data_IF_940091518013
#
_entry.id   IF_940091518013
#
_cell.length_a   1.000
_cell.length_b   1.000
_cell.length_c   1.000
_cell.angle_alpha   90.00
_cell.angle_beta   90.00
_cell.angle_gamma   90.00
#
_symmetry.space_group_name_H-M   'P 1'
#
loop_
_entity.id
_entity.type
_entity.pdbx_description
1 polymer ?
#
# COMPACT_ATOMS: atom_id res chain seq x y z
N UNK A 1 21.71 -23.04 -53.12
CA UNK A 1 20.91 -22.76 -52.23
C UNK A 1 20.26 -23.61 -52.55
N UNK A 2 19.41 -25.04 -51.61
CA UNK A 2 18.50 -25.13 -51.78
C UNK A 2 17.38 -24.67 -51.79
N UNK A 3 16.29 -24.87 -52.63
CA UNK A 3 14.98 -24.56 -52.11
C UNK A 3 14.15 -25.46 -51.23
N UNK A 4 13.84 -25.11 -49.58
CA UNK A 4 12.97 -25.81 -49.02
C UNK A 4 11.36 -25.18 -48.49
N UNK A 5 10.63 -26.33 -48.73
CA UNK A 5 9.35 -25.72 -48.97
C UNK A 5 8.67 -26.09 -47.26
N UNK A 6 8.06 -25.83 -46.38
CA UNK A 6 7.56 -26.31 -44.90
C UNK A 6 5.99 -26.17 -45.82
N UNK A 7 5.61 -27.55 -45.19
CA UNK A 7 4.25 -27.65 -45.11
C UNK A 7 3.90 -28.24 -43.29
N UNK A 8 2.62 -27.58 -43.14
CA UNK A 8 2.08 -27.43 -41.41
C UNK A 8 0.91 -27.91 -41.67
N UNK A 9 0.77 -29.05 -40.72
CA UNK A 9 -0.32 -29.19 -39.99
C UNK A 9 -0.95 -29.54 -38.34
N UNK A 10 -0.03 -28.33 -38.26
CA UNK A 10 -0.19 -28.31 -36.16
C UNK A 10 -1.63 -29.18 -35.61
N UNK A 11 -2.71 -28.44 -36.67
CA UNK A 11 -4.36 -28.34 -35.74
C UNK A 11 -4.92 -29.55 -36.56
N UNK A 12 -4.66 -29.99 -37.49
CA UNK A 12 -4.76 -31.41 -37.75
C UNK A 12 -4.77 -32.61 -36.91
N UNK A 13 -2.99 -32.46 -36.50
CA UNK A 13 -2.52 -33.31 -35.39
C UNK A 13 -2.97 -33.31 -34.08
N UNK A 14 -3.49 -32.14 -34.01
CA UNK A 14 -4.12 -31.97 -32.51
C UNK A 14 -5.48 -32.31 -32.48
N UNK A 15 -6.12 -32.48 -33.57
CA UNK A 15 -7.36 -33.02 -33.59
C UNK A 15 -7.03 -34.52 -33.54
N UNK A 16 -6.27 -34.81 -34.31
CA UNK A 16 -6.19 -36.67 -34.50
C UNK A 16 -6.14 -37.03 -32.77
N UNK A 17 -5.18 -36.08 -32.49
CA UNK A 17 -4.57 -36.63 -30.84
C UNK A 17 -5.69 -36.42 -29.80
N UNK A 18 -6.97 -35.36 -29.95
CA UNK A 18 -8.17 -35.06 -29.32
C UNK A 18 -9.47 -36.50 -29.62
N UNK A 19 -9.09 -36.74 -30.85
CA UNK A 19 -10.26 -37.97 -30.83
C UNK A 19 -9.52 -39.49 -30.52
N UNK A 20 -8.18 -39.11 -30.58
CA UNK A 20 -7.58 -40.71 -29.76
C UNK A 20 -7.90 -40.53 -28.11
N UNK A 21 -7.97 -39.64 -27.49
CA UNK A 21 -8.34 -39.35 -26.21
C UNK A 21 -9.43 -39.90 -25.49
N UNK A 22 -10.48 -38.96 -26.68
CA UNK A 22 -12.15 -39.35 -26.34
C UNK A 22 -12.76 -40.73 -26.92
N UNK A 23 -11.67 -41.25 -27.51
CA UNK A 23 -11.84 -42.54 -27.53
C UNK A 23 -11.48 -43.80 -26.42
N UNK A 24 -12.86 -44.32 -26.03
CA UNK A 24 -12.09 -45.14 -24.94
C UNK A 24 -11.99 -46.50 -25.05
N UNK A 25 -11.72 -47.17 -26.02
CA UNK A 25 -11.03 -48.59 -26.14
C UNK A 25 -9.86 -48.54 -27.48
N UNK A 26 -9.10 -47.09 -27.75
CA UNK A 26 -8.37 -47.11 -29.51
C UNK A 26 -7.24 -47.17 -28.66
N UNK A 27 -6.48 -48.42 -28.30
CA UNK A 27 -5.09 -48.64 -27.60
C UNK A 27 -4.43 -47.76 -26.49
N UNK A 28 -5.21 -47.69 -25.69
CA UNK A 28 -4.80 -47.54 -24.30
C UNK A 28 -4.11 -48.21 -23.83
N UNK A 29 -2.91 -47.81 -22.99
CA UNK A 29 -1.79 -48.90 -22.40
C UNK A 29 -2.31 -48.38 -21.15
N UNK A 30 -2.66 -47.57 -20.29
CA UNK A 30 -2.37 -46.83 -19.34
C UNK A 30 -4.05 -46.58 -18.74
N UNK A 31 -4.16 -46.48 -17.07
CA UNK A 31 -5.27 -45.77 -16.65
C UNK A 31 -4.71 -44.96 -15.81
N UNK A 32 -5.48 -43.62 -15.90
CA UNK A 32 -5.06 -43.00 -14.46
C UNK A 32 -6.67 -43.22 -13.52
N UNK A 33 -6.64 -42.66 -12.10
CA UNK A 33 -7.76 -42.59 -11.57
C UNK A 33 -7.42 -41.00 -10.41
N UNK A 34 -8.71 -40.52 -10.61
CA UNK A 34 -8.50 -39.64 -9.75
C UNK A 34 -9.52 -39.52 -8.33
N UNK A 35 -9.35 -38.76 -7.96
CA UNK A 35 -10.85 -38.70 -6.48
C UNK A 35 -11.82 -38.43 -6.39
N UNK A 36 -12.88 -39.52 -5.75
CA UNK A 36 -14.37 -39.32 -5.60
C UNK A 36 -15.06 -38.60 -7.21
N UNK A 37 -16.11 -39.68 -7.75
CA UNK A 37 -17.15 -39.30 -8.44
C UNK A 37 -17.56 -40.77 -9.28
N UNK A 38 -18.15 -41.16 -9.93
CA UNK A 38 -18.82 -42.34 -10.19
C UNK A 38 -17.71 -42.78 -11.86
N UNK A 39 -17.20 -41.20 -12.57
CA UNK A 39 -16.47 -42.02 -13.38
C UNK A 39 -15.04 -41.42 -13.59
N UNK A 40 -14.31 -41.79 -12.53
CA UNK A 40 -13.00 -41.32 -11.99
C UNK A 40 -12.12 -41.75 -12.76
N UNK A 41 -12.15 -42.30 -13.97
CA UNK A 41 -11.02 -43.31 -14.49
C UNK A 41 -10.21 -43.06 -16.10
N UNK A 42 -9.35 -42.26 -16.61
CA UNK A 42 -8.98 -41.74 -17.69
C UNK A 42 -7.76 -42.80 -18.21
N UNK A 43 -8.61 -43.57 -19.56
CA UNK A 43 -7.77 -44.55 -19.97
C UNK A 43 -7.03 -43.73 -21.06
N UNK A 44 -5.45 -43.84 -21.14
CA UNK A 44 -4.54 -43.09 -21.72
C UNK A 44 -3.55 -43.80 -22.40
N UNK A 45 -2.41 -43.17 -22.91
CA UNK A 45 -1.36 -43.81 -23.94
C UNK A 45 -0.29 -43.51 -22.95
N UNK A 46 1.10 -44.12 -22.93
CA UNK A 46 1.90 -43.62 -22.39
C UNK A 46 3.25 -43.22 -22.80
N UNK A 47 3.07 -43.57 -23.93
CA UNK A 47 3.75 -42.34 -25.16
C UNK A 47 3.69 -41.05 -24.70
N UNK A 48 2.57 -40.65 -25.38
CA UNK A 48 1.99 -39.15 -25.13
C UNK A 48 2.65 -38.59 -23.52
N UNK A 49 2.02 -39.47 -22.64
CA UNK A 49 1.99 -38.87 -20.94
C UNK A 49 3.48 -38.72 -20.92
N UNK A 50 4.72 -39.71 -21.49
CA UNK A 50 5.77 -39.71 -21.00
C UNK A 50 6.44 -38.48 -21.70
N UNK A 51 6.03 -38.09 -23.10
CA UNK A 51 7.04 -36.97 -23.41
C UNK A 51 6.17 -35.38 -23.27
N UNK A 52 5.21 -35.65 -22.22
CA UNK A 52 4.51 -34.09 -22.35
C UNK A 52 4.68 -34.37 -20.69
N UNK A 53 5.16 -34.66 -20.18
CA UNK A 53 5.00 -34.74 -18.67
C UNK A 53 6.38 -35.31 -18.10
N UNK A 54 6.88 -34.66 -17.29
CA UNK A 54 8.10 -35.32 -16.68
C UNK A 54 7.87 -36.38 -15.59
N UNK A 55 6.97 -35.83 -14.57
CA UNK A 55 6.23 -36.95 -13.94
C UNK A 55 6.07 -38.02 -13.94
N UNK A 56 5.42 -38.39 -15.30
CA UNK A 56 5.07 -39.57 -16.00
C UNK A 56 6.46 -39.99 -16.39
N UNK A 57 7.05 -39.20 -16.62
CA UNK A 57 8.19 -39.74 -17.44
C UNK A 57 8.89 -40.60 -16.24
N UNK A 58 9.10 -40.33 -15.05
CA UNK A 58 10.11 -40.45 -14.44
C UNK A 58 9.08 -41.60 -13.27
N UNK A 59 8.11 -41.39 -13.51
CA UNK A 59 7.13 -43.00 -13.01
C UNK A 59 6.70 -44.02 -13.69
N UNK A 60 6.68 -43.94 -14.50
CA UNK A 60 6.98 -44.69 -15.89
C UNK A 60 8.41 -45.59 -15.87
N UNK A 61 9.97 -44.63 -15.62
CA UNK A 61 10.78 -45.48 -15.08
C UNK A 61 11.07 -46.66 -13.95
N UNK A 62 10.20 -45.89 -13.00
CA UNK A 62 10.21 -46.84 -11.75
C UNK A 62 9.11 -47.45 -11.48
N UNK A 63 7.91 -47.33 -12.17
CA UNK A 63 7.05 -48.47 -12.33
C UNK A 63 6.72 -49.09 -13.32
N UNK A 64 6.23 -50.41 -12.97
CA UNK A 64 5.84 -51.44 -14.65
C UNK A 64 4.21 -51.58 -14.38
N UNK A 65 3.41 -50.37 -13.39
CA UNK A 65 2.17 -50.26 -13.63
C UNK A 65 1.18 -50.19 -14.31
N UNK A 66 0.46 -50.50 -15.08
CA UNK A 66 -0.50 -49.85 -16.11
C UNK A 66 -1.74 -48.88 -15.30
N UNK A 67 -1.41 -48.51 -14.31
CA UNK A 67 -2.40 -47.90 -13.27
C UNK A 67 -1.99 -46.71 -12.41
N UNK A 68 -2.13 -45.59 -12.19
CA UNK A 68 -2.22 -44.24 -11.02
C UNK A 68 -3.59 -44.14 -10.42
N UNK A 69 -2.85 -43.76 -9.07
CA UNK A 69 -4.35 -43.36 -8.40
C UNK A 69 -3.91 -41.69 -8.06
N UNK A 70 -4.18 -40.30 -8.10
CA UNK A 70 -3.92 -39.73 -8.12
C UNK A 70 -4.93 -39.09 -6.92
N UNK A 71 -4.53 -38.80 -5.75
CA UNK A 71 -5.46 -38.04 -4.43
C UNK A 71 -5.82 -36.47 -4.13
N UNK A 72 -6.37 -36.23 -4.11
CA UNK A 72 -6.58 -34.51 -4.11
C UNK A 72 -6.43 -33.73 -5.84
N UNK A 73 -6.20 -34.35 -6.81
CA UNK A 73 -6.70 -33.78 -8.34
C UNK A 73 -8.64 -34.32 -8.55
N UNK A 74 -9.34 -32.88 -8.66
CA UNK A 74 -10.59 -33.01 -9.16
C UNK A 74 -10.52 -33.73 -10.92
N UNK A 75 -11.54 -34.65 -10.67
CA UNK A 75 -11.46 -35.30 -12.42
C UNK A 75 -11.78 -34.16 -13.56
N UNK A 76 -12.37 -33.02 -13.25
CA UNK A 76 -12.22 -31.76 -14.02
C UNK A 76 -11.18 -31.46 -14.16
N UNK A 77 -10.36 -31.53 -13.58
CA UNK A 77 -9.16 -30.58 -13.79
C UNK A 77 -7.84 -31.79 -14.72
N UNK A 78 -8.26 -32.66 -13.81
CA UNK A 78 -7.01 -33.94 -14.77
C UNK A 78 -7.80 -34.12 -16.47
N UNK A 79 -8.88 -33.71 -16.31
CA UNK A 79 -9.74 -33.89 -17.84
C UNK A 79 -8.94 -32.81 -18.75
N UNK A 80 -9.07 -31.62 -17.79
CA UNK A 80 -8.33 -30.31 -18.71
C UNK A 80 -6.96 -30.23 -18.97
N UNK A 81 -6.00 -31.03 -17.82
CA UNK A 81 -4.84 -31.70 -17.93
C UNK A 81 -4.49 -32.61 -19.45
N UNK A 82 -5.42 -33.46 -19.14
CA UNK A 82 -4.97 -34.41 -20.41
C UNK A 82 -5.24 -33.95 -21.85
N UNK A 83 -6.88 -32.76 -22.27
CA UNK A 83 -6.64 -32.46 -23.12
C UNK A 83 -5.60 -31.32 -23.36
N UNK A 84 -4.78 -30.91 -22.40
CA UNK A 84 -3.98 -30.55 -22.91
C UNK A 84 -2.55 -31.02 -23.21
N UNK A 85 -2.19 -32.12 -22.57
CA UNK A 85 -1.24 -32.81 -22.47
C UNK A 85 -0.85 -33.43 -24.46
N UNK A 86 -2.52 -33.70 -24.85
CA UNK A 86 -2.94 -34.67 -26.25
C UNK A 86 -2.65 -33.39 -27.11
N UNK A 87 -3.41 -32.02 -27.02
CA UNK A 87 -3.63 -31.09 -27.90
C UNK A 87 -2.66 -30.32 -28.26
N UNK A 88 -2.42 -29.37 -26.68
CA UNK A 88 -1.29 -28.04 -26.17
C UNK A 88 -2.52 -27.26 -25.99
N UNK A 89 -3.97 -27.27 -25.83
CA UNK A 89 -4.58 -26.62 -25.71
C UNK A 89 -5.25 -26.56 -24.06
N UNK A 90 -5.57 -25.24 -23.97
CA UNK A 90 -6.20 -25.38 -22.24
C UNK A 90 -7.05 -24.13 -21.68
N UNK A 91 -8.47 -24.19 -21.51
CA UNK A 91 -9.26 -23.47 -21.19
C UNK A 91 -9.39 -23.00 -19.92
N UNK A 92 -8.92 -21.76 -19.69
CA UNK A 92 -8.58 -21.75 -18.00
C UNK A 92 -10.01 -20.56 -17.24
N UNK A 93 -10.50 -19.98 -16.38
CA UNK A 93 -11.34 -19.14 -15.56
C UNK A 93 -11.35 -19.44 -14.12
N UNK A 94 -11.91 -18.14 -13.52
CA UNK A 94 -11.53 -18.32 -12.14
C UNK A 94 -12.15 -19.30 -11.88
N UNK A 95 -13.07 -20.58 -11.72
CA UNK A 95 -13.61 -21.61 -11.09
C UNK A 95 -12.29 -22.25 -10.90
N UNK A 96 -11.99 -22.65 -12.15
CA UNK A 96 -11.23 -23.71 -12.24
C UNK A 96 -9.43 -23.59 -12.55
N UNK A 97 -9.25 -22.61 -12.54
CA UNK A 97 -7.42 -21.92 -12.11
C UNK A 97 -6.79 -22.63 -11.12
N UNK A 98 -7.82 -22.56 -10.13
CA UNK A 98 -6.95 -22.90 -8.96
C UNK A 98 -6.43 -24.45 -8.96
N UNK A 99 -7.67 -25.39 -9.24
CA UNK A 99 -7.16 -26.64 -9.22
C UNK A 99 -6.34 -27.01 -10.67
N UNK A 100 -6.64 -26.47 -11.58
CA UNK A 100 -5.63 -26.58 -13.03
C UNK A 100 -4.45 -26.29 -12.59
N UNK A 101 -4.32 -25.09 -11.75
CA UNK A 101 -2.95 -24.61 -10.99
C UNK A 101 -2.09 -25.86 -10.02
N UNK A 102 -3.27 -26.29 -9.08
CA UNK A 102 -2.48 -27.22 -8.17
C UNK A 102 -2.01 -29.22 -9.44
N UNK A 103 -2.95 -29.45 -9.85
CA UNK A 103 -2.76 -30.38 -10.93
C UNK A 103 -1.52 -30.40 -11.72
N UNK A 104 -1.44 -29.02 -12.55
CA UNK A 104 -0.16 -29.00 -13.35
C UNK A 104 0.95 -29.30 -12.50
N UNK A 105 0.95 -28.54 -11.35
CA UNK A 105 2.01 -28.74 -10.18
C UNK A 105 2.29 -29.74 -10.17
N UNK A 106 1.12 -30.55 -9.49
CA UNK A 106 1.88 -32.11 -8.99
C UNK A 106 1.76 -32.92 -9.82
N UNK A 107 1.51 -32.68 -11.63
CA UNK A 107 2.08 -33.97 -12.51
C UNK A 107 3.38 -32.97 -13.59
N UNK A 108 3.69 -31.79 -12.86
CA UNK A 108 4.95 -31.12 -13.53
C UNK A 108 4.92 -31.02 -14.82
N UNK A 109 3.87 -30.21 -15.30
CA UNK A 109 3.63 -29.23 -15.95
C UNK A 109 3.69 -27.89 -16.21
N UNK A 110 4.72 -27.55 -16.21
CA UNK A 110 5.69 -25.89 -15.34
C UNK A 110 4.96 -25.29 -16.30
N UNK A 111 4.35 -25.73 -17.91
CA UNK A 111 4.28 -24.29 -19.09
C UNK A 111 3.02 -23.99 -18.60
N UNK A 112 1.74 -24.77 -18.24
CA UNK A 112 0.54 -24.66 -17.27
C UNK A 112 0.61 -24.08 -16.19
N UNK A 113 1.63 -24.35 -15.15
CA UNK A 113 1.43 -23.78 -14.31
C UNK A 113 1.79 -22.01 -13.93
N UNK A 114 2.58 -21.98 -15.41
CA UNK A 114 3.31 -20.56 -15.16
C UNK A 114 2.01 -19.83 -15.88
N UNK A 115 1.63 -20.37 -17.11
CA UNK A 115 0.38 -19.90 -17.31
C UNK A 115 -1.04 -19.57 -16.76
N UNK A 116 -1.50 -20.50 -15.58
CA UNK A 116 -2.64 -20.33 -14.82
C UNK A 116 -2.26 -19.27 -13.88
N UNK A 117 -0.86 -19.31 -13.03
CA UNK A 117 -0.34 -18.31 -12.14
C UNK A 117 -0.30 -17.02 -12.86
N UNK A 118 0.08 -16.70 -14.20
CA UNK A 118 0.02 -15.20 -14.61
C UNK A 118 -1.92 -14.80 -14.52
N UNK A 119 -2.49 -16.38 -15.18
CA UNK A 119 -3.73 -15.24 -15.12
C UNK A 119 -4.44 -15.33 -13.87
N UNK A 120 -4.46 -16.04 -12.95
CA UNK A 120 -4.76 -15.67 -11.46
C UNK A 120 -4.33 -14.39 -11.15
N UNK A 121 -2.80 -13.71 -11.16
CA UNK A 121 -2.24 -12.73 -10.83
C UNK A 121 -2.85 -12.09 -11.09
N UNK A 122 -3.39 -11.39 -12.61
CA UNK A 122 -3.99 -10.84 -13.82
C UNK A 122 -5.28 -10.72 -13.44
N UNK A 123 -6.00 -11.42 -12.35
CA UNK A 123 -7.19 -11.41 -12.36
C UNK A 123 -7.80 -10.91 -10.72
N UNK A 124 -6.64 -11.14 -10.08
CA UNK A 124 -7.05 -10.61 -8.29
C UNK A 124 -7.53 -9.14 -8.37
N UNK A 125 -9.04 -8.91 -7.86
CA UNK A 125 -9.58 -8.34 -7.03
C UNK A 125 -10.21 -8.18 -5.99
N UNK A 126 -10.92 -7.20 -5.46
CA UNK A 126 -11.55 -6.90 -4.18
C UNK A 126 -11.91 -8.37 -3.69
N UNK A 127 -13.13 -8.49 -4.54
CA UNK A 127 -13.93 -9.98 -4.25
C UNK A 127 -12.71 -11.86 -3.78
N UNK A 128 -11.79 -11.51 -4.78
CA UNK A 128 -11.30 -12.73 -4.77
C UNK A 128 -10.17 -12.87 -4.29
N UNK A 129 -9.47 -11.73 -3.50
CA UNK A 129 -8.12 -11.76 -2.77
C UNK A 129 -8.06 -12.67 -1.81
N UNK A 130 -9.52 -12.45 -1.00
CA UNK A 130 -9.10 -13.41 0.17
C UNK A 130 -8.65 -14.50 0.10
N UNK A 131 -9.80 -15.09 -0.67
CA UNK A 131 -9.59 -16.81 -0.88
C UNK A 131 -8.48 -17.00 -2.11
N UNK A 132 -8.13 -16.12 -2.76
CA UNK A 132 -7.04 -16.73 -3.17
C UNK A 132 -5.62 -16.42 -2.17
N UNK A 133 -5.82 -15.88 -1.42
CA UNK A 133 -4.63 -15.49 -0.21
C UNK A 133 -4.17 -16.56 0.73
N UNK A 134 -5.75 -16.83 1.35
CA UNK A 134 -5.95 -18.32 2.05
C UNK A 134 -5.16 -20.17 1.21
N UNK A 135 -5.27 -19.77 -0.13
CA UNK A 135 -4.87 -21.06 -0.71
C UNK A 135 -3.44 -20.70 -1.21
N UNK A 136 -2.97 -19.34 -1.22
CA UNK A 136 -1.56 -19.40 -1.57
C UNK A 136 -0.71 -19.45 -0.67
N UNK A 137 -1.49 -19.42 0.82
CA UNK A 137 -0.87 -19.62 2.11
C UNK A 137 -0.76 -20.88 2.59
N UNK A 138 -1.68 -21.63 2.44
CA UNK A 138 -1.73 -23.34 2.42
C UNK A 138 -0.76 -24.13 1.76
N UNK A 139 -0.89 -23.85 0.27
CA UNK A 139 0.27 -24.42 -0.85
C UNK A 139 1.30 -23.69 -0.75
N UNK A 140 2.24 -22.82 0.10
CA UNK A 140 3.07 -22.22 0.29
C UNK A 140 3.45 -21.31 -1.30
N UNK A 141 2.58 -20.78 -2.20
CA UNK A 141 2.17 -20.30 -3.10
C UNK A 141 3.29 -18.56 -3.00
N UNK A 142 4.80 -18.74 -2.27
CA UNK A 142 4.99 -17.34 -1.99
C UNK A 142 4.82 -16.05 -2.52
N UNK A 143 5.19 -16.19 -4.09
CA UNK A 143 5.45 -15.16 -4.90
C UNK A 143 3.51 -14.83 -5.75
N UNK A 144 2.81 -15.54 -5.32
CA UNK A 144 1.42 -15.50 -5.43
C UNK A 144 0.59 -14.91 -4.11
N UNK A 145 1.13 -15.03 -2.96
CA UNK A 145 1.03 -14.48 -1.57
C UNK A 145 1.21 -12.91 -1.86
N UNK A 146 2.72 -13.09 -1.79
CA UNK A 146 3.06 -11.10 -2.11
C UNK A 146 2.27 -10.81 -2.75
N UNK A 147 1.95 -10.90 -3.59
CA UNK A 147 1.63 -9.93 -4.80
C UNK A 147 -0.05 -10.07 -4.01
N UNK A 148 -0.50 -10.55 -3.88
CA UNK A 148 -1.84 -10.74 -3.02
C UNK A 148 -2.27 -9.70 -1.54
N UNK A 149 -1.11 -9.79 -0.87
CA UNK A 149 -0.60 -9.26 0.10
C UNK A 149 -0.33 -7.49 -0.49
N UNK A 150 0.10 -7.16 -1.19
CA UNK A 150 0.31 -5.90 -2.12
C UNK A 150 -0.82 -5.84 -2.25
N UNK A 151 -2.05 -6.15 -2.66
CA UNK A 151 -3.07 -5.69 -3.31
C UNK A 151 -4.00 -5.79 -1.84
N UNK A 152 -3.56 -6.13 -0.95
CA UNK A 152 -4.56 -5.73 0.01
C UNK A 152 -4.07 -5.08 0.94
N UNK A 153 -2.76 -4.29 0.95
CA UNK A 153 -2.16 -2.96 1.53
C UNK A 153 -2.77 -1.93 0.68
N UNK A 154 -3.00 -1.78 -0.49
CA UNK A 154 -3.21 -0.93 -1.24
C UNK A 154 -4.97 -0.97 -1.22
N UNK A 155 -5.26 -1.81 -1.10
CA UNK A 155 -7.31 -1.57 -1.45
C UNK A 155 -7.67 -1.80 0.39
N UNK A 156 -7.00 -2.11 1.20
CA UNK A 156 -7.27 -2.37 2.67
C UNK A 156 -9.10 -2.16 3.32
N UNK A 157 -9.01 -0.72 2.32
CA UNK A 157 -10.13 0.79 3.01
C UNK A 157 -11.48 -0.81 2.48
N UNK A 158 -11.25 -1.02 1.10
CA UNK A 158 -12.66 -1.87 0.25
C UNK A 158 -12.95 -3.04 1.11
N UNK A 159 -11.80 -3.62 1.36
CA UNK A 159 -11.50 -5.14 2.07
C UNK A 159 -12.02 -5.73 3.59
N UNK A 160 -11.84 -4.38 3.99
CA UNK A 160 -12.26 -4.74 5.48
C UNK A 160 -13.89 -4.56 5.33
N UNK A 161 -14.39 -4.12 4.66
CA UNK A 161 -16.47 -3.70 4.29
C UNK A 161 -16.48 -5.30 3.35
N UNK A 162 -15.41 -5.76 2.84
CA UNK A 162 -16.18 -6.91 2.01
C UNK A 162 -16.56 -8.29 2.84
N UNK A 163 -17.76 -8.51 2.85
CA UNK A 163 -17.58 -9.42 3.41
C UNK A 163 -17.01 -11.39 3.40
N UNK A 164 -15.74 -10.98 2.35
CA UNK A 164 -14.91 -11.50 1.96
C UNK A 164 -14.21 -11.72 3.55
N UNK A 165 -13.93 -10.72 3.77
CA UNK A 165 -13.08 -10.29 5.07
C UNK A 165 -13.47 -11.33 6.54
N UNK A 166 -14.98 -11.34 5.88
CA UNK A 166 -15.58 -12.36 7.41
C UNK A 166 -15.11 -14.24 7.48
N UNK A 167 -14.33 -13.98 6.07
CA UNK A 167 -13.91 -15.85 5.56
C UNK A 167 -12.33 -15.49 6.12
N UNK A 168 -12.16 -14.37 6.73
CA UNK A 168 -10.46 -14.67 6.80
C UNK A 168 -10.12 -15.70 7.94
N UNK A 169 -9.52 -16.79 8.08
CA UNK A 169 -8.82 -17.33 9.36
C UNK A 169 -7.92 -16.55 10.23
N UNK A 170 -7.87 -16.79 11.39
CA UNK A 170 -6.73 -15.78 12.50
C UNK A 170 -5.12 -15.55 11.69
N UNK A 171 -4.89 -16.47 11.41
CA UNK A 171 -3.68 -16.63 10.97
C UNK A 171 -3.46 -15.64 9.69
N UNK A 172 -4.09 -15.12 9.18
CA UNK A 172 -3.82 -14.18 7.77
C UNK A 172 -4.59 -13.27 8.16
N UNK A 173 -5.39 -13.11 8.97
CA UNK A 173 -5.48 -11.82 9.77
C UNK A 173 -4.48 -11.09 10.63
N UNK A 174 -3.72 -12.00 11.49
CA UNK A 174 -2.66 -11.39 12.19
C UNK A 174 -1.79 -11.10 11.06
N UNK A 175 -1.41 -11.56 10.32
CA UNK A 175 -0.57 -11.47 8.87
C UNK A 175 -0.57 -10.14 8.18
N UNK A 176 -2.11 -9.78 7.74
CA UNK A 176 -2.31 -8.29 7.83
C UNK A 176 -2.19 -7.11 9.08
N UNK A 177 -2.74 -7.41 10.10
CA UNK A 177 -2.57 -6.64 10.72
C UNK A 177 -1.13 -6.56 12.16
N UNK A 178 -0.22 -7.39 11.37
CA UNK A 178 1.37 -7.04 11.48
C UNK A 178 1.61 -6.22 10.21
N UNK A 179 1.16 -6.14 9.45
CA UNK A 179 1.73 -5.40 8.39
C UNK A 179 1.60 -4.21 8.58
N UNK A 180 2.22 -3.25 8.60
CA UNK A 180 2.55 -2.03 9.33
C UNK A 180 2.54 -1.19 8.01
N UNK A 181 2.44 -1.79 6.40
CA UNK A 181 1.87 -0.99 5.13
C UNK A 181 0.68 -0.72 4.73
N UNK A 182 -0.33 -1.24 5.63
CA UNK A 182 -1.70 -0.63 5.12
C UNK A 182 -1.89 0.60 4.98
N UNK A 183 -2.44 0.94 3.89
CA UNK A 183 -2.89 2.23 3.46
C UNK A 183 -4.48 2.70 4.20
N UNK A 184 -4.87 2.88 5.24
CA UNK A 184 -5.38 2.70 5.96
C UNK A 184 -5.79 4.47 6.70
N UNK A 185 -6.90 4.92 7.04
CA UNK A 185 -6.89 6.37 7.00
C UNK A 185 -6.88 6.65 9.02
N UNK A 186 -7.99 6.55 9.31
CA UNK A 186 -7.79 5.75 10.92
C UNK A 186 -7.68 4.06 11.27
N UNK A 187 -6.64 4.11 12.41
CA UNK A 187 -7.35 2.66 13.33
C UNK A 187 -8.46 1.74 13.46
N UNK A 188 -9.36 3.02 13.62
CA UNK A 188 -10.90 2.96 14.41
C UNK A 188 -11.42 1.75 13.25
N UNK A 189 -11.27 1.99 11.92
CA UNK A 189 -11.73 1.32 10.87
C UNK A 189 -11.31 -0.44 11.03
N UNK A 190 -10.24 -0.88 11.23
CA UNK A 190 -9.63 -1.93 11.28
C UNK A 190 -9.99 -2.58 12.86
N UNK A 191 -10.29 -1.44 13.64
CA UNK A 191 -11.02 -2.22 14.85
C UNK A 191 -12.37 -2.61 14.62
N UNK A 192 -13.13 -1.85 14.10
CA UNK A 192 -14.49 -2.18 13.91
C UNK A 192 -15.11 -3.03 13.11
N UNK A 193 -13.76 -3.28 12.10
CA UNK A 193 -14.24 -4.67 11.06
C UNK A 193 -13.43 -5.75 11.86
N UNK A 194 -12.48 -5.70 12.71
CA UNK A 194 -12.41 -7.07 13.90
C UNK A 194 -13.57 -7.77 15.05
N UNK A 195 -13.79 -6.47 15.09
CA UNK A 195 -15.17 -6.99 15.88
C UNK A 195 -16.57 -7.78 14.99
N UNK A 196 -16.63 -6.92 13.74
CA UNK A 196 -17.65 -7.97 13.27
C UNK A 196 -17.26 -9.16 13.14
N UNK A 197 -16.09 -9.27 12.38
CA UNK A 197 -15.33 -10.71 12.30
C UNK A 197 -15.33 -11.83 13.67
N UNK A 198 -15.11 -11.10 14.49
CA UNK A 198 -15.44 -11.82 15.96
C UNK A 198 -17.17 -12.35 16.44
N UNK A 199 -17.74 -12.06 15.31
CA UNK A 199 -19.35 -12.52 15.38
C UNK A 199 -19.45 -14.30 15.13
N UNK A 200 -18.42 -14.80 14.94
CA UNK A 200 -18.24 -16.28 14.75
C UNK A 200 -18.36 -16.51 16.67
N UNK A 201 -19.60 -17.66 16.77
CA UNK A 201 -19.39 -18.09 18.30
C UNK A 201 -18.07 -18.34 18.43
N UNK A 202 -17.37 -18.14 20.01
CA UNK A 202 -16.39 -19.11 20.33
C UNK A 202 -14.76 -18.73 20.05
N UNK A 203 -14.64 -17.67 19.28
CA UNK A 203 -12.87 -16.92 18.88
C UNK A 203 -12.78 -15.51 19.94
N UNK A 204 -11.90 -16.70 20.72
CA UNK A 204 -10.92 -15.65 20.94
C UNK A 204 -10.21 -14.39 20.48
N UNK A 205 -10.77 -13.25 20.46
CA UNK A 205 -9.80 -11.66 19.54
C UNK A 205 -8.48 -11.39 20.62
N UNK A 206 -8.13 -12.10 21.78
CA UNK A 206 -7.67 -11.15 22.68
C UNK A 206 -6.07 -11.29 21.79
N UNK A 207 -5.64 -12.07 20.85
CA UNK A 207 -4.18 -12.22 20.49
C UNK A 207 -4.27 -10.80 18.96
N UNK A 208 -5.28 -10.79 18.06
CA UNK A 208 -5.77 -10.34 17.37
C UNK A 208 -6.34 -8.57 17.75
N UNK A 209 -7.24 -8.62 19.14
CA UNK A 209 -6.74 -6.97 19.62
C UNK A 209 -5.30 -6.76 20.05
N UNK A 210 -4.62 -7.29 20.40
CA UNK A 210 -2.89 -7.14 20.80
C UNK A 210 -2.52 -6.43 19.41
N UNK A 211 -2.82 -6.89 18.11
CA UNK A 211 -2.06 -6.27 16.99
C UNK A 211 -2.83 -4.85 16.53
N UNK A 212 -3.89 -4.56 17.25
CA UNK A 212 -4.47 -3.21 16.81
C UNK A 212 -3.50 -1.75 17.32
N UNK A 213 -3.58 -1.34 16.81
CA UNK A 213 -2.71 0.03 17.54
C UNK A 213 -3.45 1.10 18.10
N UNK A 214 -4.03 1.08 19.53
CA UNK A 214 -4.78 1.83 19.97
C UNK A 214 -4.41 3.21 19.89
N UNK A 215 -3.10 3.47 19.98
CA UNK A 215 -2.28 4.96 19.77
C UNK A 215 -2.77 5.73 18.61
N UNK A 216 -2.87 4.86 17.68
CA UNK A 216 -3.15 5.79 16.67
C UNK A 216 -5.18 6.21 15.98
N UNK A 217 -5.85 5.52 17.62
CA UNK A 217 -6.90 5.98 17.25
C UNK A 217 -7.15 7.41 18.26
N UNK A 218 -8.16 8.06 17.87
CA UNK A 218 -8.50 9.40 18.45
C UNK A 218 -9.27 9.20 20.11
N UNK A 219 -9.01 10.14 21.06
CA UNK A 219 -9.61 10.34 22.06
C UNK A 219 -11.48 9.74 21.57
N UNK A 220 -12.15 10.52 21.04
CA UNK A 220 -13.15 10.35 20.93
C UNK A 220 -13.50 8.74 20.47
N UNK A 221 -12.85 8.10 19.50
CA UNK A 221 -13.05 6.69 19.57
C UNK A 221 -12.46 6.18 20.35
N UNK A 222 -11.63 5.92 21.24
CA UNK A 222 -11.54 5.44 22.33
C UNK A 222 -12.20 5.92 23.63
N UNK A 223 -12.93 6.54 23.63
CA UNK A 223 -14.26 6.84 24.48
C UNK A 223 -15.09 5.76 23.76
N UNK A 224 -15.58 5.74 22.85
CA UNK A 224 -16.41 5.06 22.23
C UNK A 224 -16.04 3.45 21.97
N UNK A 225 -14.64 3.13 22.71
CA UNK A 225 -14.25 1.70 22.88
C UNK A 225 -14.65 1.51 24.14
N UNK A 226 -14.69 2.34 25.24
CA UNK A 226 -14.59 2.03 26.47
C UNK A 226 -15.84 1.67 26.48
N UNK A 227 -17.07 2.39 25.65
CA UNK A 227 -18.53 1.88 26.06
C UNK A 227 -18.96 0.24 25.47
N UNK A 228 -18.05 -0.57 25.17
CA UNK A 228 -18.26 -1.31 24.24
C UNK A 228 -17.89 -2.71 25.36
N UNK A 229 -17.29 -2.65 26.91
CA UNK A 229 -16.49 -3.73 27.17
C UNK A 229 -15.55 -4.65 26.60
N UNK A 230 -14.89 -3.89 25.88
CA UNK A 230 -13.52 -4.60 25.13
C UNK A 230 -12.13 -4.76 25.83
N UNK A 231 -12.01 -3.75 26.51
CA UNK A 231 -10.61 -3.80 26.87
C UNK A 231 -11.01 -2.98 28.10
N UNK A 232 -10.30 -3.05 29.37
CA UNK A 232 -9.76 -2.85 30.58
C UNK A 232 -10.13 -1.19 30.79
N UNK A 233 -10.88 -0.88 31.81
CA UNK A 233 -11.13 0.75 32.20
C UNK A 233 -9.22 1.01 32.25
N UNK A 234 -8.94 0.64 33.00
CA UNK A 234 -7.64 1.14 33.41
C UNK A 234 -6.41 1.03 32.08
N UNK A 235 -6.88 -0.05 31.28
CA UNK A 235 -5.96 0.18 29.48
C UNK A 235 -6.87 1.40 28.83
N UNK A 236 -8.16 1.46 29.25
CA UNK A 236 -8.84 3.07 28.31
C UNK A 236 -8.00 4.46 28.91
N UNK A 237 -8.06 4.50 30.46
CA UNK A 237 -7.48 4.82 30.84
C UNK A 237 -5.82 5.70 30.58
N UNK A 238 -5.07 4.39 30.73
CA UNK A 238 -3.90 4.90 30.28
C UNK A 238 -3.79 5.39 29.19
N UNK A 239 -4.24 4.97 28.40
CA UNK A 239 -4.42 5.22 26.47
C UNK A 239 -4.85 6.79 26.63
N UNK A 240 -5.89 7.40 27.30
CA UNK A 240 -6.29 8.89 27.27
C UNK A 240 -5.12 9.50 27.53
N UNK A 241 -4.67 9.46 29.18
CA UNK A 241 -3.79 10.26 29.47
C UNK A 241 -2.47 10.25 28.75
N UNK A 242 -1.85 9.35 27.74
CA UNK A 242 -0.99 9.47 26.68
C UNK A 242 -1.12 10.23 25.99
N UNK A 243 -2.13 10.60 25.52
CA UNK A 243 -2.82 11.40 24.12
C UNK A 243 -2.85 12.46 24.52
N UNK A 244 -3.15 13.00 25.94
CA UNK A 244 -3.10 14.19 26.28
C UNK A 244 -2.16 15.26 26.83
N UNK A 245 -0.74 14.63 26.60
CA UNK A 245 0.79 15.15 26.48
C UNK A 245 1.84 15.14 25.48
N UNK A 246 1.82 15.75 24.19
CA UNK A 246 3.28 15.33 23.67
C UNK A 246 4.47 16.57 24.24
N UNK A 247 5.13 15.57 25.01
CA UNK A 247 6.47 15.83 25.26
C UNK A 247 7.56 14.90 24.94
N UNK A 248 8.69 15.23 24.16
CA UNK A 248 9.61 14.36 23.59
C UNK A 248 10.14 13.24 24.72
N UNK A 249 10.20 13.70 25.85
CA UNK A 249 10.75 12.87 27.13
C UNK A 249 10.17 11.39 27.41
N UNK A 250 8.56 11.57 26.67
CA UNK A 250 7.56 10.78 27.38
C UNK A 250 7.53 9.89 26.03
N UNK A 251 8.18 9.98 24.59
CA UNK A 251 8.46 9.43 23.09
C UNK A 251 9.18 8.11 23.51
N UNK A 252 10.42 8.21 24.55
CA UNK A 252 11.62 7.64 24.79
C UNK A 252 11.31 6.59 25.66
N UNK A 253 10.23 6.74 26.62
CA UNK A 253 9.37 5.77 27.11
C UNK A 253 8.47 4.98 26.08
N UNK A 254 7.99 5.31 25.28
CA UNK A 254 7.15 4.95 24.54
C UNK A 254 7.27 3.49 23.74
N UNK A 255 9.03 3.54 23.70
CA UNK A 255 9.94 2.27 22.54
C UNK A 255 9.47 1.43 23.64
N UNK A 256 9.40 1.44 24.70
CA UNK A 256 9.70 0.86 26.24
C UNK A 256 8.11 0.16 27.11
N UNK A 257 6.90 0.71 26.73
CA UNK A 257 6.15 0.70 27.22
C UNK A 257 5.23 -0.47 26.62
N UNK A 258 5.39 -1.83 27.04
CA UNK A 258 4.44 -2.98 26.97
C UNK A 258 3.48 -2.90 28.57
N UNK A 259 1.51 -2.10 27.59
CA UNK A 259 1.33 -2.02 28.70
C UNK A 259 0.54 -3.71 28.54
N UNK A 260 0.25 -4.38 29.51
CA UNK A 260 -0.61 -6.06 29.67
C UNK A 260 -1.59 -5.54 29.79
N UNK A 261 -2.23 -6.20 28.57
CA UNK A 261 -3.47 -6.49 28.67
C UNK A 261 -3.80 -8.27 29.24
N UNK A 262 -4.20 -8.89 30.36
CA UNK A 262 -4.03 -10.16 30.93
C UNK A 262 -2.54 -10.66 30.80
N UNK A 263 -2.28 -11.56 29.96
CA UNK A 263 -0.45 -11.99 30.04
C UNK A 263 0.31 -11.39 28.62
N UNK A 264 -0.73 -10.68 27.76
CA UNK A 264 -0.58 -10.65 26.62
C UNK A 264 -0.04 -8.81 26.39
N UNK A 265 0.84 -8.26 25.45
CA UNK A 265 1.56 -7.45 25.14
C UNK A 265 1.17 -6.69 24.25
N UNK A 266 0.18 -5.72 24.44
CA UNK A 266 -0.38 -4.38 23.10
C UNK A 266 0.93 -3.72 22.62
N UNK A 267 0.95 -3.64 21.34
CA UNK A 267 1.92 -2.93 20.58
C UNK A 267 1.52 -1.45 20.68
N UNK A 268 2.56 -0.72 21.36
CA UNK A 268 2.68 1.04 21.75
C UNK A 268 3.46 1.47 20.26
N UNK A 269 3.56 1.00 19.16
CA UNK A 269 4.02 1.77 17.52
C UNK A 269 2.90 1.79 16.20
N UNK A 270 2.62 2.63 16.01
CA UNK A 270 1.65 3.09 15.20
C UNK A 270 1.96 2.50 14.13
N UNK A 271 1.04 2.41 12.81
CA UNK A 271 1.21 1.91 11.67
C UNK A 271 2.55 2.34 10.99
N UNK A 272 3.69 1.60 10.82
CA UNK A 272 4.80 2.09 10.09
C UNK A 272 4.37 1.72 8.59
N UNK A 273 2.99 3.01 8.02
CA UNK A 273 3.05 2.87 7.12
C UNK A 273 4.08 3.17 6.18
N UNK A 274 4.12 2.80 5.18
CA UNK A 274 6.10 3.04 4.12
C UNK A 274 5.89 4.40 3.85
N UNK A 275 4.91 5.09 4.44
CA UNK A 275 4.51 6.92 4.76
C UNK A 275 4.79 6.89 6.19
N UNK A 276 5.52 6.73 6.91
CA UNK A 276 6.19 7.55 8.13
C UNK A 276 7.08 8.39 7.86
N UNK A 277 7.00 9.59 7.11
CA UNK A 277 7.23 10.75 6.90
C UNK A 277 8.86 10.64 7.88
N UNK A 278 9.74 10.15 7.35
CA UNK A 278 11.46 10.30 7.90
C UNK A 278 11.64 11.45 7.78
N UNK A 279 11.55 12.36 8.55
CA UNK A 279 11.68 13.79 8.78
C UNK A 279 12.43 13.93 10.25
N UNK A 280 13.53 14.65 10.07
CA UNK A 280 14.37 15.48 11.14
C UNK A 280 13.84 16.64 12.04
N UNK A 281 12.55 17.66 11.09
CA UNK A 281 11.78 18.24 12.08
C UNK A 281 10.67 17.69 12.83
N UNK A 282 9.98 17.09 12.01
CA UNK A 282 9.06 15.86 13.16
C UNK A 282 9.17 14.44 12.91
N UNK A 283 10.35 14.24 14.01
CA UNK A 283 10.80 12.73 13.62
C UNK A 283 9.75 11.99 14.81
N UNK A 284 8.98 11.50 14.20
CA UNK A 284 8.02 10.20 14.93
C UNK A 284 7.09 11.03 15.70
N UNK A 285 6.57 12.03 15.38
CA UNK A 285 5.40 13.02 16.31
C UNK A 285 4.27 12.92 15.39
N UNK A 286 3.61 11.69 15.51
CA UNK A 286 2.40 11.36 15.21
C UNK A 286 0.91 12.46 14.93
N UNK A 287 0.92 13.23 16.29
CA UNK A 287 -0.25 14.07 15.99
C UNK A 287 -0.10 15.09 14.88
N UNK A 288 1.47 15.72 15.00
CA UNK A 288 1.68 16.58 13.31
C UNK A 288 1.61 15.59 12.18
N UNK A 289 2.12 14.48 12.12
CA UNK A 289 1.85 13.76 10.75
C UNK A 289 0.25 13.25 10.36
N UNK A 290 0.12 12.62 11.47
CA UNK A 290 -1.87 12.76 11.53
C UNK A 290 -2.31 13.72 11.14
N UNK A 291 -2.28 15.21 11.56
CA UNK A 291 -2.59 16.52 11.00
C UNK A 291 -2.48 16.55 9.56
N UNK A 292 -1.47 16.44 9.54
CA UNK A 292 -1.20 17.10 7.83
C UNK A 292 -1.34 15.82 6.94
N UNK A 293 -1.68 14.81 7.13
CA UNK A 293 -2.32 13.55 6.27
C UNK A 293 -3.29 13.80 6.25
N UNK A 294 -4.51 14.38 7.22
CA UNK A 294 -5.45 14.87 7.36
C UNK A 294 -6.05 16.30 6.01
N UNK A 295 -5.30 17.38 6.28
CA UNK A 295 -4.96 18.32 5.64
C UNK A 295 -4.74 18.35 4.14
N UNK A 296 -3.99 17.18 3.88
CA UNK A 296 -3.35 16.93 2.48
C UNK A 296 -4.62 15.60 1.95
N UNK A 297 -5.42 15.05 2.87
CA UNK A 297 -5.84 14.06 2.69
C UNK A 297 -5.96 13.21 1.21
N UNK A 298 -4.87 12.72 1.12
CA UNK A 298 -4.43 11.56 0.04
C UNK A 298 -3.68 11.14 0.32
N UNK A 299 -3.78 9.55 0.64
CA UNK A 299 -3.24 8.77 0.95
C UNK A 299 -1.96 8.28 -0.04
N UNK A 300 -2.33 8.31 -1.36
CA UNK A 300 -1.62 8.19 -2.17
C UNK A 300 -0.29 8.84 -2.27
N UNK A 301 -0.45 10.03 -1.97
CA UNK A 301 0.74 10.97 -1.68
C UNK A 301 1.68 10.65 -1.08
N UNK A 302 1.08 10.68 -0.14
CA UNK A 302 1.78 9.84 1.39
C UNK A 302 2.40 8.74 0.67
N UNK A 303 1.81 7.26 0.48
CA UNK A 303 2.12 5.95 -0.24
C UNK A 303 3.09 5.95 -1.38
N UNK A 304 3.66 7.19 -1.73
CA UNK A 304 4.97 7.01 -2.74
C UNK A 304 5.76 8.36 -2.60
N UNK A 305 5.65 9.07 -1.60
CA UNK A 305 6.48 10.19 -1.35
C UNK A 305 7.85 9.71 -0.88
N UNK A 306 8.68 10.69 -0.88
CA UNK A 306 10.43 10.90 -0.70
C UNK A 306 10.23 11.61 -0.28
N UNK A 307 11.37 12.08 0.31
CA UNK A 307 12.70 12.71 0.52
C UNK A 307 13.52 13.12 -0.36
N UNK A 308 12.56 14.44 -1.25
CA UNK A 308 13.34 15.06 -2.39
C UNK A 308 15.25 15.81 -2.32
N UNK A 309 14.39 16.46 -1.17
CA UNK A 309 15.54 17.95 -0.69
C UNK A 309 15.81 17.99 1.34
N UNK A 310 16.75 18.14 1.50
CA UNK A 310 16.91 18.34 2.76
C UNK A 310 18.38 19.29 3.01
N UNK A 311 18.05 20.35 3.40
CA UNK A 311 19.27 21.07 3.74
C UNK A 311 20.62 20.62 4.74
N UNK A 312 20.14 19.79 5.55
CA UNK A 312 21.23 18.98 6.39
C UNK A 312 21.99 17.69 5.54
N UNK A 313 21.23 17.40 4.27
CA UNK A 313 21.56 16.10 3.57
C UNK A 313 22.55 16.81 2.22
N UNK A 314 21.94 18.30 1.93
CA UNK A 314 22.02 18.79 0.41
C UNK A 314 22.76 19.93 0.30
N UNK A 315 22.77 20.85 1.53
CA UNK A 315 23.48 22.13 2.01
C UNK A 315 22.42 22.99 1.39
N UNK A 316 22.83 24.60 2.00
CA UNK A 316 21.74 25.71 1.82
C UNK A 316 21.98 26.12 0.56
N UNK A 317 21.77 25.85 -0.57
CA UNK A 317 21.78 25.91 -1.98
C UNK A 317 20.62 25.60 -2.75
N UNK A 318 19.92 26.83 -3.25
CA UNK A 318 18.73 26.74 -4.33
C UNK A 318 18.63 25.90 -5.50
N UNK A 319 19.75 25.97 -5.90
CA UNK A 319 20.29 25.10 -7.31
C UNK A 319 20.19 23.61 -6.95
N UNK A 320 20.51 23.40 -5.85
CA UNK A 320 20.35 22.01 -5.30
C UNK A 320 18.62 21.49 -5.06
N UNK A 321 17.83 22.74 -4.83
CA UNK A 321 16.29 22.29 -4.53
C UNK A 321 15.99 21.66 -5.82
N UNK A 322 15.88 23.11 -6.40
CA UNK A 322 15.49 23.35 -8.02
C UNK A 322 15.75 21.66 -8.97
N UNK A 323 16.55 21.27 -9.01
CA UNK A 323 17.25 20.30 -9.19
C UNK A 323 16.68 19.43 -8.86
N UNK A 324 15.64 18.99 -7.82
CA UNK A 324 15.23 17.80 -6.69
C UNK A 324 13.93 18.00 -7.04
N UNK A 325 13.43 18.77 -7.14
CA UNK A 325 11.96 19.54 -6.61
C UNK A 325 11.30 20.17 -8.02
N UNK A 326 12.06 20.35 -8.84
CA UNK A 326 11.07 20.87 -10.01
C UNK A 326 10.56 19.78 -10.75
N UNK A 327 9.11 19.51 -11.14
CA UNK A 327 8.79 19.06 -12.29
C UNK A 327 8.13 17.79 -11.73
N UNK A 328 8.36 17.60 -9.99
CA UNK A 328 7.77 15.93 -9.35
C UNK A 328 6.40 16.41 -8.68
N UNK A 329 5.45 17.84 -9.23
CA UNK A 329 4.24 17.41 -8.77
C UNK A 329 3.70 17.73 -7.92
N UNK A 330 2.85 17.09 -6.77
CA UNK A 330 2.88 17.23 -5.11
C UNK A 330 3.75 16.95 -4.74
N UNK A 331 3.77 18.22 -3.54
CA UNK A 331 4.86 18.78 -2.61
C UNK A 331 4.32 18.31 -1.36
N UNK A 332 5.10 18.30 -0.38
CA UNK A 332 5.09 18.76 0.90
C UNK A 332 6.33 19.47 1.44
N UNK A 333 6.08 20.85 1.76
CA UNK A 333 7.43 21.43 2.77
C UNK A 333 7.34 21.79 3.69
N UNK A 334 8.60 21.28 4.58
CA UNK A 334 8.55 21.35 6.09
C UNK A 334 9.66 22.38 6.50
N UNK A 335 9.60 23.31 6.90
CA UNK A 335 10.49 24.22 7.65
C UNK A 335 10.39 24.26 9.42
N UNK A 336 11.79 24.29 9.86
CA UNK A 336 11.68 24.65 11.44
C UNK A 336 13.02 25.08 11.77
N UNK A 337 12.77 26.41 12.36
CA UNK A 337 13.45 27.52 12.49
C UNK A 337 14.20 27.10 13.64
N UNK A 338 15.11 28.51 13.66
CA UNK A 338 16.26 28.38 15.19
C UNK A 338 15.56 28.59 16.39
N UNK A 339 14.22 29.15 16.41
CA UNK A 339 13.25 29.68 17.78
C UNK A 339 12.04 28.51 17.29
N UNK A 340 12.32 27.26 16.76
CA UNK A 340 11.61 26.08 17.20
C UNK A 340 10.09 25.96 16.77
N UNK A 341 10.16 27.45 16.04
CA UNK A 341 8.61 27.52 15.00
C UNK A 341 8.62 26.35 14.02
N UNK A 342 7.49 25.79 13.39
CA UNK A 342 7.47 24.53 12.35
C UNK A 342 6.19 24.87 11.62
N UNK A 343 6.43 25.24 10.28
CA UNK A 343 5.45 25.16 9.31
C UNK A 343 5.81 25.12 8.05
N UNK A 344 4.98 25.27 7.05
CA UNK A 344 4.78 24.96 5.69
C UNK A 344 3.84 25.44 4.79
N UNK A 345 3.72 24.17 4.04
CA UNK A 345 2.97 24.21 2.60
C UNK A 345 3.09 23.20 2.18
N UNK A 346 1.90 23.29 1.67
CA UNK A 346 1.56 22.06 0.40
C UNK A 346 0.93 22.22 -0.72
N UNK A 347 1.63 21.85 -2.03
CA UNK A 347 0.99 21.92 -3.57
C UNK A 347 0.89 20.77 -4.30
N UNK A 348 -0.18 20.58 -4.89
CA UNK A 348 -0.31 19.31 -5.65
C UNK A 348 0.65 19.50 -7.06
N UNK A 349 0.83 20.67 -7.37
CA UNK A 349 1.46 20.98 -9.18
C UNK A 349 3.15 20.91 -8.98
N UNK A 350 3.46 21.73 -7.78
CA UNK A 350 4.80 21.31 -7.69
C UNK A 350 5.19 22.41 -8.37
N UNK A 351 6.71 22.76 -8.57
CA UNK A 351 7.40 23.88 -8.91
C UNK A 351 7.92 23.40 -10.21
N UNK A 352 7.36 24.39 -11.23
CA UNK A 352 8.11 24.18 -12.79
C UNK A 352 8.30 25.77 -13.14
N UNK A 353 9.53 25.96 -14.31
CA UNK A 353 9.85 26.92 -15.14
C UNK A 353 8.78 27.06 -16.16
N UNK A 354 8.12 28.03 -16.28
CA UNK A 354 6.74 28.18 -17.44
C UNK A 354 7.16 29.45 -18.10
N UNK A 355 8.57 29.99 -18.56
CA UNK A 355 8.49 30.32 -19.72
C UNK A 355 8.32 31.58 -19.72
N UNK A 356 8.49 32.83 -18.72
CA UNK A 356 7.92 34.26 -18.99
C UNK A 356 6.73 33.79 -18.03
N UNK A 357 5.77 33.46 -17.31
CA UNK A 357 5.14 33.16 -16.13
C UNK A 357 5.56 32.58 -15.28
N UNK A 358 6.16 33.83 -14.00
CA UNK A 358 6.78 32.78 -12.63
C UNK A 358 5.24 32.23 -11.50
N UNK A 359 4.40 32.20 -12.29
CA UNK A 359 3.33 32.10 -11.34
C UNK A 359 2.71 30.38 -11.71
N UNK A 360 2.36 29.70 -10.92
CA UNK A 360 1.78 28.38 -11.18
C UNK A 360 0.27 28.35 -10.57
N UNK A 361 -1.00 28.05 -11.25
CA UNK A 361 -2.11 27.49 -11.07
C UNK A 361 -2.11 26.71 -9.95
N UNK A 362 -2.67 26.51 -8.34
CA UNK A 362 -3.02 25.27 -7.74
C UNK A 362 -4.09 25.85 -6.83
N UNK A 363 -5.50 25.01 -6.94
CA UNK A 363 -6.73 25.27 -6.18
C UNK A 363 -6.64 24.59 -4.76
N UNK A 364 -5.61 23.71 -5.02
CA UNK A 364 -5.17 22.88 -3.66
C UNK A 364 -3.88 22.92 -2.67
N UNK A 365 -3.59 24.10 -3.02
CA UNK A 365 -2.85 24.80 -1.91
C UNK A 365 -2.96 25.55 -1.01
N UNK A 366 -2.31 25.13 0.39
CA UNK A 366 -2.35 25.46 1.23
C UNK A 366 -0.86 26.20 2.26
N UNK A 367 -0.95 26.61 3.00
CA UNK A 367 0.02 26.93 3.88
C UNK A 367 -0.36 26.17 5.43
N UNK A 368 0.48 26.49 6.21
CA UNK A 368 0.08 25.93 7.84
C UNK A 368 1.27 25.97 8.75
N UNK A 369 1.06 25.93 9.76
CA UNK A 369 1.39 26.06 11.13
C UNK A 369 1.23 24.84 11.93
N UNK A 370 2.57 24.39 12.91
CA UNK A 370 2.53 22.88 13.57
C UNK A 370 2.78 23.61 14.94
N UNK A 371 3.73 24.78 15.05
CA UNK A 371 4.51 25.44 15.72
C UNK A 371 4.46 26.82 15.42
N UNK A 372 4.02 27.92 16.07
CA UNK A 372 3.56 29.52 16.00
C UNK A 372 4.10 30.23 16.56
N UNK A 373 4.96 31.43 17.16
CA UNK A 373 5.21 32.61 18.09
C UNK A 373 3.85 32.43 18.89
N UNK A 374 2.22 32.96 18.48
CA UNK A 374 1.16 32.94 19.10
C UNK A 374 0.59 31.96 20.13
N UNK A 375 1.35 30.69 19.91
CA UNK A 375 0.83 28.96 20.20
C UNK A 375 -0.63 28.97 20.36
N UNK A 376 -1.06 29.37 19.11
CA UNK A 376 -2.35 28.89 18.72
C UNK A 376 -2.90 27.77 18.05
N UNK A 377 -1.79 26.50 18.17
CA UNK A 377 -1.88 25.54 18.30
C UNK A 377 -1.39 25.13 16.36
N UNK A 378 -1.99 24.04 15.84
CA UNK A 378 -1.89 23.25 14.33
C UNK A 378 -3.04 24.27 13.50
N UNK A 379 -2.57 24.69 12.44
CA UNK A 379 -3.72 25.07 11.38
C UNK A 379 -3.11 25.34 10.15
N UNK A 380 -4.50 25.34 9.50
CA UNK A 380 -4.35 24.75 7.80
C UNK A 380 -4.57 26.51 6.97
N UNK A 381 -4.18 27.04 5.93
CA UNK A 381 -5.05 28.08 5.54
C UNK A 381 -4.87 28.24 3.80
N UNK A 382 -6.05 28.06 3.80
CA UNK A 382 -6.10 27.46 1.78
C UNK A 382 -5.53 29.02 1.15
N UNK A 383 -5.66 28.48 0.22
CA UNK A 383 -5.49 29.41 -1.10
C UNK A 383 -6.80 30.35 -1.35
N UNK A 384 -6.75 31.45 -1.58
CA UNK A 384 -8.06 32.45 -2.11
C UNK A 384 -8.73 32.31 -3.07
N UNK A 385 -9.89 31.98 -3.44
CA UNK A 385 -10.10 31.60 -4.71
C UNK A 385 -9.79 32.84 -5.81
N UNK A 386 -9.94 33.98 -5.76
CA UNK A 386 -9.42 34.51 -7.08
C UNK A 386 -8.11 34.91 -7.18
N UNK A 387 -6.71 34.20 -6.00
CA UNK A 387 -5.37 34.18 -6.04
C UNK A 387 -4.84 32.68 -6.32
N UNK A 388 -5.62 31.51 -6.66
CA UNK A 388 -5.27 30.35 -7.18
C UNK A 388 -4.71 30.38 -8.48
N UNK A 389 -4.50 31.25 -9.08
CA UNK A 389 -3.73 31.72 -10.33
C UNK A 389 -2.34 31.86 -10.14
N UNK A 390 -2.10 32.15 -8.84
CA UNK A 390 -0.59 32.83 -8.28
C UNK A 390 -0.28 31.81 -7.25
N UNK A 391 -1.05 30.68 -6.70
CA UNK A 391 -0.76 29.95 -5.71
C UNK A 391 0.70 29.29 -5.35
N UNK A 392 1.66 29.11 -6.40
CA UNK A 392 2.77 29.16 -6.19
C UNK A 392 3.54 29.60 -6.78
N UNK A 393 5.03 30.17 -6.41
CA UNK A 393 5.96 31.26 -7.35
C UNK A 393 6.89 30.78 -7.52
N UNK A 394 7.49 30.65 -9.07
CA UNK A 394 8.57 29.82 -9.44
C UNK A 394 9.44 30.78 -9.18
N UNK A 395 10.54 30.96 -8.72
CA UNK A 395 11.82 31.87 -8.80
C UNK A 395 13.46 30.86 -8.37
N UNK A 396 13.75 30.87 -9.81
CA UNK A 396 15.31 30.01 -10.38
C UNK A 396 16.25 30.52 -9.00
N UNK A 397 16.20 31.66 -8.45
CA UNK A 397 17.29 31.79 -7.65
C UNK A 397 16.62 32.14 -5.95
N UNK A 398 15.34 31.25 -5.97
CA UNK A 398 15.19 31.04 -4.42
C UNK A 398 14.83 29.70 -4.28
N UNK A 399 14.86 29.36 -2.43
CA UNK A 399 13.83 28.11 -2.02
C UNK A 399 11.88 27.97 -2.63
N UNK A 400 11.49 27.26 -1.98
CA UNK A 400 10.15 26.99 -2.00
C UNK A 400 9.67 28.53 -1.92
N UNK A 401 8.60 28.54 -2.78
CA UNK A 401 8.28 30.22 -2.75
C UNK A 401 6.32 29.80 -3.21
N UNK A 402 5.27 30.30 -2.00
CA UNK A 402 4.02 30.28 -2.21
C UNK A 402 3.56 31.91 -2.11
N UNK A 403 2.19 31.83 -3.44
CA UNK A 403 1.85 32.95 -3.10
C UNK A 403 2.19 34.41 -3.81
N UNK A 404 1.51 35.22 -4.69
CA UNK A 404 1.91 36.57 -5.28
C UNK A 404 2.59 37.40 -4.32
N UNK A 405 1.73 37.57 -3.08
CA UNK A 405 2.21 38.37 -2.19
C UNK A 405 3.56 38.01 -1.24
N UNK A 406 3.83 36.76 -1.85
CA UNK A 406 5.16 36.22 -0.99
C UNK A 406 5.25 35.60 0.71
N UNK A 407 3.31 35.19 0.54
CA UNK A 407 2.71 34.28 1.57
C UNK A 407 4.38 33.44 2.67
N UNK A 408 4.50 33.20 1.82
CA UNK A 408 5.85 32.58 1.92
C UNK A 408 7.23 32.13 1.33
N UNK A 409 8.14 33.22 0.95
CA UNK A 409 9.03 32.82 0.52
C UNK A 409 10.67 32.20 1.04
N UNK A 410 11.30 31.61 0.29
CA UNK A 410 12.39 31.13 1.07
C UNK A 410 13.35 32.13 0.28
N UNK A 411 14.74 32.78 0.87
CA UNK A 411 15.67 33.02 0.50
C UNK A 411 16.74 32.51 -0.61
N UNK A 412 17.75 33.00 -1.23
CA UNK A 412 18.19 31.86 -2.36
C UNK A 412 19.49 30.96 -1.36
N UNK A 413 19.97 31.85 -0.42
CA UNK A 413 20.75 31.24 0.37
C UNK A 413 20.14 30.04 1.32
N UNK A 414 18.57 30.09 1.25
CA UNK A 414 17.98 28.78 2.11
C UNK A 414 18.49 29.07 3.53
N UNK A 415 18.79 30.01 3.98
CA UNK A 415 19.02 30.43 5.80
C UNK A 415 18.21 31.05 6.48
N UNK A 416 16.85 31.08 5.76
CA UNK A 416 16.20 32.17 5.83
C UNK A 416 14.43 32.58 4.66
N UNK A 417 13.89 33.58 5.08
CA UNK A 417 12.87 33.37 4.37
C UNK A 417 12.38 35.58 4.71
N UNK A 418 11.15 35.14 3.92
CA UNK A 418 10.21 36.42 4.00
C UNK A 418 8.33 35.67 4.26
N UNK A 419 8.00 36.20 5.11
CA UNK A 419 6.35 35.87 5.50
C UNK A 419 5.57 36.94 5.51
N UNK A 420 4.94 37.73 4.14
CA UNK A 420 3.89 38.60 3.40
C UNK A 420 2.80 37.63 3.67
N UNK A 421 2.33 37.33 4.65
CA UNK A 421 1.39 36.16 5.09
C UNK A 421 -0.35 37.28 5.25
N UNK A 422 -1.11 36.35 4.27
CA UNK A 422 -2.24 36.61 3.95
C UNK A 422 -2.67 37.52 2.74
N UNK A 423 -1.96 37.61 1.39
CA UNK A 423 -2.45 38.28 0.41
C UNK A 423 -3.02 37.20 -0.19
N UNK A 424 -2.22 35.99 -0.47
CA UNK A 424 -2.76 35.20 -1.70
C UNK A 424 -3.23 33.72 -0.93
N UNK A 425 -3.31 33.92 0.31
CA UNK A 425 -3.77 32.66 1.40
C UNK A 425 -4.57 33.13 2.33
N UNK A 426 -5.56 32.41 2.89
CA UNK A 426 -6.42 32.54 4.02
C UNK A 426 -5.60 33.39 5.47
N UNK A 427 -6.17 34.07 5.78
CA UNK A 427 -5.63 34.50 7.25
C UNK A 427 -6.33 33.92 8.45
N UNK A 428 -5.83 33.92 9.53
CA UNK A 428 -6.54 33.13 10.69
C UNK A 428 -8.04 34.74 11.23
N UNK A 429 -8.65 33.84 11.70
CA UNK A 429 -9.33 34.93 12.33
C UNK A 429 -9.32 35.97 13.22
N UNK A 430 -9.45 37.27 13.31
CA UNK A 430 -9.61 38.17 13.98
C UNK A 430 -7.83 39.34 13.27
N UNK A 431 -7.21 38.29 12.06
CA UNK A 431 -6.20 39.14 11.64
C UNK A 431 -6.13 39.81 10.45
N UNK A 432 -6.08 40.81 10.81
CA UNK A 432 -6.20 41.56 9.17
C UNK A 432 -4.89 41.20 8.31
N UNK A 433 -4.45 41.54 6.84
CA UNK A 433 -3.42 41.60 5.65
C UNK A 433 -3.08 43.20 6.31
N UNK A 434 -1.56 42.87 5.83
CA UNK A 434 -0.96 44.11 6.58
C UNK A 434 -0.44 44.73 7.68
N UNK A 435 -1.00 43.68 8.68
CA UNK A 435 -0.81 43.87 10.14
C UNK A 435 0.72 43.64 10.72
N UNK A 436 1.08 44.06 11.52
CA UNK A 436 2.09 43.22 12.19
C UNK A 436 1.80 41.85 13.05
N UNK A 437 0.22 41.70 13.48
CA UNK A 437 0.28 40.14 13.52
C UNK A 437 0.53 39.44 12.50
N UNK A 438 -0.29 39.52 11.20
CA UNK A 438 0.16 38.93 9.74
C UNK A 438 1.18 38.74 9.43
N UNK A 439 2.31 39.77 9.22
CA UNK A 439 3.47 39.49 9.42
C UNK A 439 4.57 38.66 10.26
N UNK A 440 3.99 38.09 11.65
CA UNK A 440 4.51 37.66 12.66
C UNK A 440 4.23 36.71 12.84
N UNK A 441 3.41 35.83 11.67
CA UNK A 441 2.30 34.55 12.57
C UNK A 441 3.28 33.32 12.61
N UNK A 442 3.71 33.47 11.25
CA UNK A 442 4.88 32.06 11.14
C UNK A 442 6.25 32.42 11.60
N UNK A 443 7.17 33.31 11.08
CA UNK A 443 8.06 33.57 11.40
C UNK A 443 8.51 35.40 12.06
N UNK A 444 7.49 35.65 11.12
CA UNK A 444 8.48 37.33 10.95
C UNK A 444 8.21 37.05 9.38
N UNK A 445 8.67 38.43 8.80
CA UNK A 445 8.82 39.35 7.46
C UNK A 445 10.57 39.50 7.61
N UNK A 446 11.16 39.71 6.50
CA UNK A 446 12.60 40.63 6.45
C UNK A 446 13.64 39.85 7.23
N UNK A 447 14.24 38.60 6.88
CA UNK A 447 15.38 38.46 7.69
C UNK A 447 15.49 38.31 8.67
N UNK A 448 14.28 38.15 9.90
CA UNK A 448 14.38 38.08 11.10
C UNK A 448 14.67 36.14 11.47
N UNK A 449 14.33 35.33 10.85
CA UNK A 449 14.38 34.42 11.60
C UNK A 449 15.60 33.96 10.54
N UNK A 450 15.85 32.25 10.92
CA UNK A 450 17.19 31.55 10.57
C UNK A 450 16.42 29.97 10.46
N UNK A 451 16.42 29.28 9.30
CA UNK A 451 16.00 27.82 9.02
C UNK A 451 17.28 27.50 9.86
N UNK A 452 16.39 26.36 10.91
CA UNK A 452 17.41 25.40 11.51
C UNK A 452 17.68 23.73 10.14
N UNK A 453 16.04 23.81 9.93
CA UNK A 453 16.27 22.65 8.79
C UNK A 453 14.69 22.97 7.92
N UNK A 454 15.27 22.65 6.53
CA UNK A 454 14.25 22.39 5.38
C UNK A 454 14.45 21.33 4.75
N UNK A 455 12.71 21.05 4.77
CA UNK A 455 12.73 19.35 4.12
C UNK A 455 11.29 18.83 3.28
N UNK A 456 11.88 19.23 1.82
CA UNK A 456 10.71 18.53 0.82
C UNK A 456 10.78 17.38 0.53
N UNK A 457 9.45 16.63 0.59
CA UNK A 457 8.86 15.23 0.26
C UNK A 457 7.81 15.93 -0.86
N UNK A 458 8.43 14.84 -2.03
CA UNK A 458 7.64 15.07 -3.49
C UNK A 458 7.36 13.44 -3.71
N UNK A 459 5.94 13.67 -4.31
CA UNK A 459 5.80 12.19 -4.73
C UNK A 459 6.39 11.64 -5.70
N UNK A 460 6.96 9.86 -5.33
CA UNK A 460 7.37 9.16 -6.14
C UNK A 460 6.63 8.51 -7.73
N UNK A 461 7.33 9.19 -8.01
CA UNK A 461 6.75 8.44 -9.85
C UNK A 461 7.46 7.32 -10.29
N UNK A 462 6.27 6.02 -10.27
CA UNK A 462 7.03 4.90 -10.70
C UNK A 462 7.90 4.74 -11.63
N UNK A 463 9.40 4.43 -11.60
CA UNK A 463 10.28 4.05 -12.78
C UNK A 463 9.49 2.74 -13.28
N UNK A 464 9.56 2.56 -14.51
CA UNK A 464 9.14 2.39 -15.71
C UNK A 464 10.86 1.31 -15.75
N UNK A 465 11.17 0.47 -15.00
CA UNK A 465 12.43 -0.40 -15.06
C UNK A 465 11.91 -1.56 -15.01
#
# INVERSE_FOLDING_TARGET
MSKSQKFTHLKLLSQDYQTLLDSEDNFSDFIIECDSEPSNKFKCHKNILKFRSDYFFDWFKKNKKNKIKFDGISTSSMKSILKYIYTGNIEINLENAIDILFASRKIYIEEVANFVEKFIKESINIENVIEIVIIAKKHNWQQLYQQCMSFIEDNIIYILRSSSFETLSEDILLDILENNRLCIKNEMDIFNSVLNWKNQPDHDISDVLNKIRFCDISPTGIAEIQDLDVLPDKTVLDLLSFQAVPTKSKMSKLKKLQVKYGDHNMIFHPRTNPQVMKSNIIPSNYGYIGQIKEWVNDLRFFQKMKLAFSVTRDGFDCSIFHKKCDNQGKTLVLIQTTENFIFGGFTQVGWKNNMGNNFIKDEKAFLFTLENPSNQGMKKFGIKKEEVAHAIRYVDKSGPAFGYGRDLLINPNLKGGRTDFGRSYELPDGIEFDTQDSIEYFAGSYNKWEIKYLEVFVYGKEGLN
#
